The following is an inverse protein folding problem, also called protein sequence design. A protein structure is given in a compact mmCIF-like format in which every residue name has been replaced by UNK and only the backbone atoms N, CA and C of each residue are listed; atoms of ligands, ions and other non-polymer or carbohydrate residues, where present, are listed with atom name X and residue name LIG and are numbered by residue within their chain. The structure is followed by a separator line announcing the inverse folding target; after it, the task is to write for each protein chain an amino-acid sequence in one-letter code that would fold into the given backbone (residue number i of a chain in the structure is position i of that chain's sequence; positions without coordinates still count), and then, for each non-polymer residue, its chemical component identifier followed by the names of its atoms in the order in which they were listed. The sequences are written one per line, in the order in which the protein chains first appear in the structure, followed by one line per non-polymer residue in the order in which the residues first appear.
data_IF_557833780226
#
_entry.id   IF_557833780226
#
_cell.length_a   1.000
_cell.length_b   1.000
_cell.length_c   1.000
_cell.angle_alpha   90.00
_cell.angle_beta   90.00
_cell.angle_gamma   90.00
#
_symmetry.space_group_name_H-M   'P 1'
#
loop_
_entity.id
_entity.type
_entity.pdbx_description
1 polymer ?
#
# COMPACT_ATOMS: atom_id res chain seq x y z
N UNK A 1 -9.63 -4.83 -11.89
CA UNK A 1 -9.62 -5.04 -10.43
C UNK A 1 -9.36 -6.52 -9.72
N UNK A 2 -9.86 -7.63 -10.19
CA UNK A 2 -9.45 -8.85 -9.56
C UNK A 2 -7.76 -9.04 -9.47
N UNK A 3 -7.23 -8.73 -9.70
CA UNK A 3 -5.65 -8.56 -10.12
C UNK A 3 -4.90 -8.00 -9.00
N UNK A 4 -5.65 -6.43 -8.81
CA UNK A 4 -5.63 -5.88 -7.32
C UNK A 4 -6.04 -6.50 -6.27
N UNK A 5 -7.20 -6.99 -6.09
CA UNK A 5 -8.13 -7.89 -5.06
C UNK A 5 -6.97 -9.07 -4.47
N UNK A 6 -6.34 -9.50 -5.87
CA UNK A 6 -5.59 -11.03 -5.74
C UNK A 6 -4.26 -10.45 -4.71
N UNK A 7 -3.76 -9.00 -5.17
CA UNK A 7 -2.60 -8.68 -4.62
C UNK A 7 -2.82 -7.93 -3.20
N UNK A 8 -3.69 -7.12 -2.93
CA UNK A 8 -4.50 -7.10 -1.75
C UNK A 8 -4.09 -8.44 -0.79
N UNK A 9 -5.06 -9.19 -0.97
CA UNK A 9 -5.24 -11.16 -0.41
C UNK A 9 -4.28 -11.40 -0.14
N UNK A 10 -2.87 -11.55 -0.98
CA UNK A 10 -1.56 -11.77 -0.40
C UNK A 10 -0.34 -11.28 -0.17
N UNK A 11 -1.20 -9.63 0.27
CA UNK A 11 -0.12 -8.93 1.35
C UNK A 11 -0.64 -9.16 2.40
N UNK A 12 -2.05 -8.95 2.86
CA UNK A 12 -3.05 -9.42 4.22
C UNK A 12 -2.35 -10.38 4.84
N UNK A 13 -2.05 -11.72 3.87
CA UNK A 13 -2.16 -13.04 4.68
C UNK A 13 -0.30 -12.57 4.68
N UNK A 14 0.15 -11.83 4.55
CA UNK A 14 1.72 -11.72 4.75
C UNK A 14 1.84 -10.59 6.00
N UNK A 15 0.62 -10.17 6.39
CA UNK A 15 0.43 -9.15 7.90
C UNK A 15 0.36 -7.67 7.38
N UNK A 16 0.79 -7.53 6.38
CA UNK A 16 -0.08 -6.18 6.19
C UNK A 16 -0.95 -5.25 5.54
N UNK A 17 -1.32 -4.31 6.62
CA UNK A 17 -2.87 -4.00 6.42
C UNK A 17 -2.70 -2.64 5.03
N UNK A 18 -3.78 -3.69 3.71
CA UNK A 18 -3.61 -3.44 2.93
C UNK A 18 -5.06 -2.75 2.60
N UNK A 19 -4.88 -2.16 0.84
CA UNK A 19 -6.14 -1.79 0.53
C UNK A 19 -6.22 -1.79 -0.90
N UNK A 20 -7.07 -1.49 -1.66
CA UNK A 20 -7.85 -1.20 -2.78
C UNK A 20 -8.12 0.66 -3.05
N UNK A 21 -7.03 1.20 -3.68
CA UNK A 21 -8.35 2.80 -4.06
C UNK A 21 -8.00 2.78 -5.60
N UNK A 22 -8.97 3.76 -5.56
CA UNK A 22 -9.95 3.79 -6.46
C UNK A 22 -11.21 3.05 -7.19
N UNK A 23 -12.44 3.74 -7.44
CA UNK A 23 -13.56 2.95 -7.61
C UNK A 23 -13.26 2.70 -9.21
N UNK A 24 -12.35 3.24 -9.87
CA UNK A 24 -12.71 3.08 -11.82
C UNK A 24 -10.91 2.87 -11.56
N UNK A 25 -10.75 2.19 -12.99
CA UNK A 25 -9.01 2.08 -13.37
C UNK A 25 -8.17 3.92 -13.73
N UNK A 26 -6.71 3.38 -13.28
CA UNK A 26 -5.88 2.18 -12.18
C UNK A 26 -6.35 2.40 -11.01
N UNK A 27 -6.21 0.74 -10.28
CA UNK A 27 -6.83 0.04 -9.51
C UNK A 27 -5.06 0.38 -8.61
N UNK A 28 -4.82 1.12 -7.60
CA UNK A 28 -3.80 1.61 -6.59
C UNK A 28 -3.59 0.58 -5.35
N UNK A 29 -2.80 -0.25 -5.59
CA UNK A 29 -2.71 -0.60 -3.96
C UNK A 29 -2.16 -0.13 -3.17
N UNK A 30 -2.84 0.25 -1.85
CA UNK A 30 -1.66 0.99 -0.83
C UNK A 30 -1.56 0.41 0.33
N UNK A 31 -0.86 0.28 0.80
CA UNK A 31 -0.39 -0.11 2.11
C UNK A 31 -0.15 0.32 3.17
N UNK A 32 -0.55 0.32 4.41
CA UNK A 32 -0.88 1.30 5.44
C UNK A 32 -1.29 2.37 5.16
N UNK A 33 -2.05 3.19 6.68
CA UNK A 33 -1.91 4.80 6.50
C UNK A 33 -0.96 4.74 7.65
N UNK A 34 -0.12 6.07 7.70
CA UNK A 34 0.26 6.57 8.50
C UNK A 34 0.36 8.28 8.94
N UNK A 35 0.40 8.52 10.26
CA UNK A 35 0.12 9.94 10.62
C UNK A 35 1.17 10.92 9.79
N UNK A 36 2.04 10.65 10.05
CA UNK A 36 3.52 11.02 9.40
C UNK A 36 4.25 10.80 7.96
N UNK A 37 4.64 11.21 7.41
CA UNK A 37 5.23 10.89 5.72
C UNK A 37 6.51 10.38 6.14
N UNK A 38 7.29 10.50 7.66
CA UNK A 38 8.29 9.70 8.30
C UNK A 38 7.93 8.31 8.77
N UNK A 39 6.84 8.11 9.11
CA UNK A 39 6.38 6.61 8.97
C UNK A 39 6.13 5.71 8.06
N UNK A 40 5.52 6.54 6.98
CA UNK A 40 5.15 5.79 5.92
C UNK A 40 6.88 5.48 4.90
N UNK A 41 7.74 6.47 5.04
CA UNK A 41 9.01 5.79 4.51
C UNK A 41 9.73 4.97 5.24
N UNK A 42 9.83 5.19 6.30
CA UNK A 42 10.25 4.07 7.12
C UNK A 42 9.69 2.86 6.94
N UNK A 43 8.23 2.91 6.75
CA UNK A 43 7.56 1.35 6.62
C UNK A 43 7.77 0.94 5.03
N UNK A 44 8.09 2.05 4.23
CA UNK A 44 8.25 1.63 2.49
C UNK A 44 10.04 1.19 2.84
N UNK A 45 10.80 1.38 2.98
CA UNK A 45 12.05 0.70 3.70
C UNK A 45 12.16 -0.37 4.45
N UNK A 46 11.23 -0.87 5.22
CA UNK A 46 10.68 -2.43 5.18
C UNK A 46 10.17 -3.19 4.63
N UNK A 47 9.46 -2.86 3.35
CA UNK A 47 8.75 -3.31 1.72
C UNK A 47 9.76 -3.52 1.47
N UNK A 48 10.59 -2.54 0.56
CA UNK A 48 12.11 -2.26 -0.04
C UNK A 48 13.13 -3.46 0.29
N UNK A 49 13.37 -3.55 1.67
CA UNK A 49 14.27 -4.43 2.01
C UNK A 49 13.44 -6.37 1.88
N UNK A 50 12.35 -6.13 1.70
CA UNK A 50 11.69 -7.58 0.99
C UNK A 50 11.24 -8.08 -0.20
N UNK A 51 12.14 -6.85 -1.01
CA UNK A 51 12.33 -6.93 -2.48
C UNK A 51 10.93 -6.74 -3.24
N UNK A 52 9.92 -5.94 -2.23
CA UNK A 52 9.20 -5.16 -3.07
C UNK A 52 8.89 -4.22 -3.54
N UNK A 53 8.66 -3.08 -4.56
CA UNK A 53 8.64 -1.73 -5.12
C UNK A 53 7.54 -1.12 -4.43
N UNK A 54 7.67 0.22 -4.24
CA UNK A 54 6.42 1.54 -3.71
C UNK A 54 7.21 2.31 -3.77
N UNK A 55 6.55 3.36 -3.17
CA UNK A 55 6.56 4.69 -2.82
C UNK A 55 5.09 5.12 -2.36
N UNK A 56 5.85 6.73 -1.17
CA UNK A 56 5.29 7.12 -0.40
C UNK A 56 4.03 8.12 -0.83
N UNK A 57 2.76 8.25 -0.66
CA UNK A 57 1.84 9.20 -1.11
C UNK A 57 0.98 9.66 -0.17
N UNK A 58 0.91 11.08 -0.12
CA UNK A 58 0.04 11.74 0.75
C UNK A 58 -1.45 11.39 0.38
N UNK A 59 -1.68 10.58 1.49
CA UNK A 59 -3.48 10.78 0.73
C UNK A 59 -4.21 12.59 0.84
N UNK A 60 -5.24 12.61 -0.05
CA UNK A 60 -5.97 13.42 -0.26
C UNK A 60 -6.70 13.33 1.45
N UNK A 61 -6.83 14.59 1.83
CA UNK A 61 -7.77 15.13 3.19
C UNK A 61 -8.91 14.71 3.07
N UNK A 62 -9.22 13.56 4.27
CA UNK A 62 -10.71 12.92 3.40
C UNK A 62 -11.92 13.78 3.54
#
# INVERSE_FOLDING_TARGET
KAEADKLVSMLKARGYAVRVDGSVAPFRVRIGHYLTEKDAEDALKRIKAKRMDGFVVRAPAR
#
